data_IF_590226562455
#
_entry.id   IF_590226562455
#
_cell.length_a   1.000
_cell.length_b   1.000
_cell.length_c   1.000
_cell.angle_alpha   90.00
_cell.angle_beta   90.00
_cell.angle_gamma   90.00
#
_symmetry.space_group_name_H-M   'P 1'
#
loop_
_entity.id
_entity.type
_entity.pdbx_description
1 polymer ?
#
# COMPACT_ATOMS: atom_id res chain seq x y z
N UNK A 1 -2.76 2.15 -12.01
CA UNK A 1 -1.84 2.36 -11.23
C UNK A 1 -1.10 1.49 -11.14
N UNK A 2 0.35 1.33 -10.87
CA UNK A 2 1.27 0.08 -10.99
C UNK A 2 1.06 0.05 -9.08
N UNK A 3 1.46 -0.73 -8.15
CA UNK A 3 1.63 -0.84 -6.86
C UNK A 3 3.37 -1.13 -7.02
N UNK A 4 3.95 0.10 -6.59
CA UNK A 4 4.99 0.11 -5.39
C UNK A 4 6.13 -0.98 -4.45
N UNK A 5 6.46 -1.82 -4.55
CA UNK A 5 6.67 -1.96 -3.80
C UNK A 5 8.02 -1.45 -2.89
N UNK A 6 7.54 -1.36 -1.51
CA UNK A 6 8.95 -0.93 -0.46
C UNK A 6 8.86 -1.89 0.61
N UNK A 7 10.57 -2.19 0.50
CA UNK A 7 11.33 -3.41 1.38
C UNK A 7 11.08 -2.17 2.79
N UNK A 8 11.02 -2.47 4.20
CA UNK A 8 10.99 -1.88 5.26
C UNK A 8 11.26 -3.06 6.47
N UNK A 9 11.52 -2.50 7.53
CA UNK A 9 11.88 -3.95 8.74
C UNK A 9 11.05 -3.23 9.95
N UNK A 10 10.69 -4.02 10.69
CA UNK A 10 10.43 -4.20 11.96
C UNK A 10 11.40 -4.96 13.37
N UNK A 11 11.81 -4.12 14.01
CA UNK A 11 13.63 -4.70 14.44
C UNK A 11 13.97 -5.48 13.28
N UNK A 12 14.17 -6.95 13.42
CA UNK A 12 14.74 -7.82 12.71
C UNK A 12 13.98 -8.16 12.08
N UNK A 13 12.97 -7.96 12.26
CA UNK A 13 12.41 -8.59 11.22
C UNK A 13 11.88 -7.73 9.17
N UNK A 14 12.43 -8.31 8.68
CA UNK A 14 12.25 -8.06 7.24
C UNK A 14 11.06 -7.92 6.20
N UNK A 15 10.62 -6.72 6.07
CA UNK A 15 8.81 -6.94 6.11
C UNK A 15 8.77 -6.05 4.08
N UNK A 16 7.99 -6.39 3.94
CA UNK A 16 7.30 -5.91 2.25
C UNK A 16 6.09 -4.91 2.25
N UNK A 17 5.86 -3.75 1.80
CA UNK A 17 4.78 -3.04 2.14
C UNK A 17 4.82 -2.81 0.84
N UNK A 18 3.35 -2.40 0.08
CA UNK A 18 2.81 -2.13 -1.39
C UNK A 18 2.24 -0.64 -1.03
N UNK A 19 2.64 0.33 -2.59
CA UNK A 19 2.51 1.80 -2.43
C UNK A 19 1.78 1.85 -3.46
N UNK A 20 0.90 2.44 -3.91
CA UNK A 20 0.12 3.31 -4.80
C UNK A 20 0.25 5.00 -4.67
N UNK A 21 0.37 5.34 -5.64
CA UNK A 21 0.60 7.31 -5.34
C UNK A 21 0.05 7.12 -6.31
N UNK A 22 -0.80 8.84 -5.73
CA UNK A 22 -1.75 9.48 -6.64
C UNK A 22 -1.02 10.00 -7.57
N UNK A 23 -1.67 10.36 -9.04
CA UNK A 23 -1.25 11.34 -10.14
C UNK A 23 -0.78 12.49 -9.59
N UNK A 24 -1.69 13.31 -9.03
CA UNK A 24 -1.30 14.62 -8.07
C UNK A 24 -1.13 14.80 -6.99
N UNK A 25 -0.81 16.37 -6.71
CA UNK A 25 -0.54 16.36 -4.84
C UNK A 25 -1.41 15.77 -4.18
N UNK A 26 -0.29 14.62 -3.22
CA UNK A 26 -0.86 13.96 -2.16
C UNK A 26 -1.45 14.98 -0.96
N UNK A 27 -2.45 14.23 -0.90
CA UNK A 27 -3.60 15.23 0.48
C UNK A 27 -3.73 14.65 1.63
N UNK A 28 -3.07 13.20 1.79
CA UNK A 28 -2.83 12.53 2.99
C UNK A 28 -2.10 11.02 2.45
N UNK A 29 -1.99 10.58 3.61
CA UNK A 29 -1.16 8.94 3.75
C UNK A 29 -2.55 7.78 4.32
N UNK A 30 -2.58 7.32 3.48
CA UNK A 30 -3.40 5.88 4.54
C UNK A 30 -3.14 4.50 4.42
N UNK A 31 -3.10 4.20 5.65
CA UNK A 31 -2.24 3.04 5.69
C UNK A 31 -3.40 1.79 5.76
N UNK A 32 -3.45 1.11 4.89
CA UNK A 32 -4.01 -0.44 4.95
C UNK A 32 -3.75 -1.55 5.13
N UNK A 33 -4.35 -1.98 6.40
CA UNK A 33 -3.79 -3.08 7.21
C UNK A 33 -3.95 -4.63 6.32
N UNK A 34 -3.70 -4.81 6.42
CA UNK A 34 -3.67 -6.74 5.83
C UNK A 34 -4.78 -7.11 6.80
N UNK A 35 -5.20 -8.21 6.22
CA UNK A 35 -6.11 -9.74 7.10
C UNK A 35 -4.76 -10.63 7.38
N UNK A 36 -5.46 -11.62 7.68
CA UNK A 36 -4.74 -12.85 7.78
C UNK A 36 -3.93 -13.21 6.62
N UNK A 37 -4.44 -12.97 5.32
CA UNK A 37 -3.81 -13.60 4.40
C UNK A 37 -2.41 -12.56 3.51
N UNK A 38 -2.40 -11.61 4.00
CA UNK A 38 -1.43 -10.38 3.57
C UNK A 38 -2.13 -9.62 2.43
N UNK A 39 -1.17 -9.26 2.09
CA UNK A 39 -1.59 -8.26 0.90
C UNK A 39 -2.55 -9.09 -0.09
N UNK A 40 -3.33 -8.75 -0.66
CA UNK A 40 -4.54 -9.70 -1.71
C UNK A 40 -5.34 -8.72 -2.47
N UNK A 41 -5.35 -9.03 -3.63
CA UNK A 41 -6.35 -8.24 -4.86
C UNK A 41 -7.23 -7.26 -4.26
N UNK A 42 -8.03 -7.71 -3.43
CA UNK A 42 -9.47 -6.68 -2.77
C UNK A 42 -8.49 -5.52 -2.26
N UNK A 43 -7.37 -5.31 -1.48
CA UNK A 43 -6.68 -4.17 -0.84
C UNK A 43 -5.90 -4.00 -1.93
N UNK A 44 -5.65 -4.36 -3.10
CA UNK A 44 -4.48 -3.69 -3.73
C UNK A 44 -5.68 -2.63 -5.04
N UNK A 45 -7.23 -3.43 -4.76
CA UNK A 45 -7.82 -2.62 -5.31
C UNK A 45 -8.51 -1.57 -4.68
N UNK A 46 -8.36 -1.94 -3.73
CA UNK A 46 -8.71 -0.43 -2.38
C UNK A 46 -7.52 0.43 -2.07
N UNK A 47 -6.46 0.10 -2.19
CA UNK A 47 -4.92 0.96 -2.46
C UNK A 47 -5.55 2.05 -3.12
N UNK A 48 -5.49 1.70 -4.61
CA UNK A 48 -5.68 2.35 -6.32
C UNK A 48 -7.16 3.12 -6.21
N UNK A 49 -8.20 2.83 -5.36
CA UNK A 49 -9.47 3.65 -5.43
C UNK A 49 -9.15 4.63 -4.65
N UNK A 50 -8.23 4.85 -3.16
CA UNK A 50 -7.88 5.48 -2.30
C UNK A 50 -6.82 6.35 -3.39
N UNK A 51 -5.81 6.19 -4.31
CA UNK A 51 -4.94 7.17 -4.95
C UNK A 51 -5.47 7.71 -5.95
N UNK A 52 -6.83 7.58 -5.75
CA UNK A 52 -7.25 7.73 -7.47
C UNK A 52 -8.44 8.97 -6.64
N UNK A 53 -8.60 9.08 -5.36
CA UNK A 53 -9.82 9.72 -5.00
C UNK A 53 -9.71 11.42 -4.58
#
# INVERSE_FOLDING_TARGET
MAMEQVDYADGDVALAGFLARPEGTPRAAVLVLPTIMNCNAPMVRRAQMLAQA
#
